data_IF_878276967977
#
_entry.id   IF_878276967977
#
_cell.length_a   1.000
_cell.length_b   1.000
_cell.length_c   1.000
_cell.angle_alpha   90.00
_cell.angle_beta   90.00
_cell.angle_gamma   90.00
#
_symmetry.space_group_name_H-M   'P 1'
#
loop_
_entity.id
_entity.type
_entity.pdbx_description
1 polymer ?
#
# COMPACT_ATOMS: atom_id res chain seq x y z
N UNK A 1 -21.10 31.86 13.66
CA UNK A 1 -20.76 30.12 13.36
C UNK A 1 -19.25 30.18 14.40
N UNK A 2 -19.19 28.57 15.35
CA UNK A 2 -18.14 28.31 16.00
C UNK A 2 -17.09 28.21 14.82
N UNK A 3 -16.03 29.34 14.28
CA UNK A 3 -14.85 29.09 13.27
C UNK A 3 -13.74 29.05 14.31
N UNK A 4 -14.16 27.65 14.94
CA UNK A 4 -12.55 27.46 15.55
C UNK A 4 -11.73 26.91 14.98
N UNK A 5 -10.42 27.41 15.16
CA UNK A 5 -9.08 27.05 14.48
C UNK A 5 -8.71 26.35 15.05
N UNK A 6 -8.57 24.71 14.26
CA UNK A 6 -7.87 23.57 14.94
C UNK A 6 -6.02 23.72 15.07
N UNK A 7 -6.06 24.33 13.98
CA UNK A 7 -4.50 24.57 13.98
C UNK A 7 -4.12 25.53 12.54
N UNK A 8 -3.40 26.60 12.86
CA UNK A 8 -2.93 27.80 11.72
C UNK A 8 -1.25 28.12 11.61
N UNK A 9 -0.79 28.14 10.35
CA UNK A 9 0.67 28.27 9.79
C UNK A 9 0.09 30.01 9.18
N UNK A 10 1.17 30.78 9.27
CA UNK A 10 1.24 31.96 8.33
C UNK A 10 2.53 32.49 8.09
N UNK A 11 2.88 32.88 7.16
CA UNK A 11 4.03 33.39 6.64
C UNK A 11 3.63 34.63 6.04
N UNK A 12 4.62 35.57 6.03
CA UNK A 12 4.73 36.59 4.83
C UNK A 12 6.05 36.85 4.22
N UNK A 13 5.93 37.16 2.48
CA UNK A 13 6.40 37.79 1.71
C UNK A 13 6.28 39.01 0.97
N UNK A 14 7.27 39.70 1.15
CA UNK A 14 7.31 41.16 0.91
C UNK A 14 5.87 41.90 1.75
N UNK A 15 4.79 42.35 0.66
CA UNK A 15 3.85 43.07 1.17
C UNK A 15 2.63 42.33 1.38
N UNK A 16 2.67 40.68 1.27
CA UNK A 16 1.95 39.46 1.45
C UNK A 16 1.80 38.86 2.24
N UNK A 17 0.96 38.54 2.90
CA UNK A 17 0.58 37.97 4.37
C UNK A 17 -0.11 36.12 4.04
N UNK A 18 0.51 35.52 4.48
CA UNK A 18 -0.60 34.12 4.04
C UNK A 18 -0.77 33.65 5.08
N UNK A 19 -2.12 32.70 5.05
CA UNK A 19 -2.64 32.10 6.37
C UNK A 19 -3.21 30.59 5.87
N UNK A 20 -2.87 29.60 6.41
CA UNK A 20 -3.50 28.37 5.95
C UNK A 20 -3.70 27.87 7.53
N UNK A 21 -4.96 27.85 7.21
CA UNK A 21 -5.75 27.30 8.58
C UNK A 21 -6.68 26.23 8.51
N UNK A 22 -6.61 25.15 9.35
CA UNK A 22 -7.26 24.20 9.36
C UNK A 22 -8.18 24.31 10.49
N UNK A 23 -9.98 24.17 10.12
CA UNK A 23 -11.08 24.82 10.79
C UNK A 23 -11.92 23.92 11.14
N UNK A 24 -13.16 23.64 11.46
CA UNK A 24 -13.83 22.85 11.77
C UNK A 24 -15.38 23.79 11.60
N UNK A 25 -15.91 23.54 10.85
CA UNK A 25 -17.74 24.25 10.33
C UNK A 25 -18.59 23.64 11.14
N UNK A 26 -19.78 24.52 10.44
CA UNK A 26 -20.87 24.77 11.64
C UNK A 26 -21.51 23.25 11.55
N UNK A 27 -21.29 22.24 10.99
CA UNK A 27 -21.55 20.73 10.47
C UNK A 27 -20.61 20.10 11.62
N UNK A 28 -19.68 20.00 11.98
CA UNK A 28 -18.47 19.41 12.58
C UNK A 28 -18.11 19.00 11.57
N UNK A 29 -17.84 18.90 10.18
CA UNK A 29 -17.12 18.57 9.12
C UNK A 29 -15.65 19.49 9.46
N UNK A 30 -14.03 19.17 8.80
CA UNK A 30 -13.14 20.07 8.90
C UNK A 30 -12.67 20.36 7.46
N UNK A 31 -12.31 21.51 7.22
CA UNK A 31 -12.22 22.43 6.40
C UNK A 31 -10.46 22.88 6.79
N UNK A 32 -9.83 23.48 5.32
CA UNK A 32 -8.54 24.08 5.21
C UNK A 32 -8.79 25.35 4.67
N UNK A 33 -8.89 26.23 4.89
CA UNK A 33 -8.91 27.88 4.12
C UNK A 33 -7.26 28.45 4.31
N UNK A 34 -6.82 28.97 2.84
CA UNK A 34 -5.99 29.79 2.36
C UNK A 34 -6.34 30.70 2.36
N UNK A 35 -5.30 31.49 2.77
CA UNK A 35 -5.74 33.24 2.55
C UNK A 35 -4.79 34.11 2.57
N UNK A 36 -4.67 34.88 1.24
CA UNK A 36 -3.94 35.81 0.86
C UNK A 36 -4.08 37.00 1.25
N UNK A 37 -3.54 37.98 2.37
CA UNK A 37 -3.49 39.32 2.42
C UNK A 37 -2.84 40.19 2.17
N UNK A 38 -3.04 41.52 1.35
CA UNK A 38 -1.65 42.13 0.41
C UNK A 38 -2.06 43.49 0.81
N UNK A 39 -1.11 44.50 1.70
CA UNK A 39 -1.25 45.66 1.64
C UNK A 39 -1.07 46.87 0.42
N UNK A 40 -2.22 47.53 0.52
CA UNK A 40 -2.43 48.48 -0.67
C UNK A 40 -1.60 49.92 -0.38
N UNK A 41 -1.81 50.85 -1.27
CA UNK A 41 -0.72 52.21 -1.37
C UNK A 41 -1.16 52.71 -0.25
N UNK A 42 -2.39 53.01 0.33
CA UNK A 42 -3.12 53.95 0.61
C UNK A 42 -3.45 53.08 2.22
N UNK A 43 -3.07 51.67 2.41
CA UNK A 43 -2.73 51.31 3.86
C UNK A 43 -4.05 50.03 4.36
N UNK A 44 -4.92 50.22 3.17
CA UNK A 44 -6.15 48.79 2.74
C UNK A 44 -5.30 47.70 3.00
N UNK A 45 -6.59 46.74 3.07
CA UNK A 45 -5.91 44.73 2.89
C UNK A 45 -6.69 44.65 1.66
N UNK A 46 -5.86 44.31 0.56
CA UNK A 46 -7.32 43.34 -0.23
C UNK A 46 -6.66 41.77 0.16
N UNK A 47 -7.63 40.71 0.22
CA UNK A 47 -8.03 39.34 0.52
C UNK A 47 -8.25 38.57 -0.24
N UNK A 48 -7.53 37.07 -0.74
CA UNK A 48 -8.09 36.36 -1.50
C UNK A 48 -8.34 35.28 -0.84
N UNK A 49 -8.92 34.42 -0.46
CA UNK A 49 -9.19 33.21 -0.01
C UNK A 49 -9.87 31.93 -0.70
N UNK A 50 -9.63 30.98 -0.82
CA UNK A 50 -10.07 29.60 -1.26
C UNK A 50 -10.32 28.70 0.13
N UNK A 51 -11.08 27.49 -0.17
CA UNK A 51 -11.75 26.60 0.80
C UNK A 51 -10.93 25.03 0.27
N UNK A 52 -10.78 24.17 0.83
CA UNK A 52 -11.08 23.15 0.68
C UNK A 52 -11.55 22.07 1.90
N UNK A 53 -12.71 21.36 1.31
CA UNK A 53 -13.76 20.97 2.45
C UNK A 53 -13.24 19.47 2.35
N UNK A 54 -13.37 18.53 3.84
CA UNK A 54 -12.59 17.38 3.99
C UNK A 54 -13.05 16.29 3.46
N UNK A 55 -14.02 16.24 2.64
CA UNK A 55 -14.49 15.51 1.38
C UNK A 55 -13.47 15.32 0.48
N UNK A 56 -13.01 16.58 -0.26
CA UNK A 56 -11.97 17.13 -1.07
C UNK A 56 -10.98 16.29 -1.10
N UNK A 57 -10.28 16.45 0.26
CA UNK A 57 -9.17 16.45 1.16
C UNK A 57 -8.09 15.28 0.51
N UNK A 58 -8.50 14.11 0.12
CA UNK A 58 -7.67 13.34 -0.84
C UNK A 58 -7.28 13.66 -2.01
N UNK A 59 -8.27 13.99 -3.12
CA UNK A 59 -8.12 14.85 -3.83
C UNK A 59 -6.92 15.56 -4.44
N UNK A 60 -6.74 16.76 -3.69
CA UNK A 60 -5.90 17.62 -3.49
C UNK A 60 -4.74 17.27 -3.09
N UNK A 61 -4.60 16.75 -1.99
CA UNK A 61 -3.18 15.87 -1.23
C UNK A 61 -2.75 15.06 -2.37
N UNK A 62 -3.17 14.46 -3.24
CA UNK A 62 -3.04 13.54 -4.61
C UNK A 62 -2.60 14.62 -5.80
N UNK A 63 -3.19 15.89 -6.02
CA UNK A 63 -3.15 16.56 -6.92
C UNK A 63 -1.63 17.34 -6.66
N UNK A 64 -1.82 17.81 -5.53
CA UNK A 64 -0.24 18.78 -4.91
C UNK A 64 0.97 17.31 -4.68
N UNK A 65 0.78 16.45 -4.54
CA UNK A 65 1.95 15.40 -4.47
C UNK A 65 2.41 15.18 -5.95
N UNK A 66 1.69 14.98 -6.32
CA UNK A 66 1.85 14.86 -8.10
C UNK A 66 2.50 16.17 -8.80
N UNK A 67 2.04 17.38 -8.31
CA UNK A 67 2.21 18.51 -8.81
C UNK A 67 3.66 18.92 -8.28
N UNK A 68 4.06 18.68 -7.23
CA UNK A 68 5.62 19.20 -6.60
C UNK A 68 6.61 18.18 -7.23
N UNK A 69 5.87 16.55 -7.13
CA UNK A 69 6.72 15.92 -7.69
C UNK A 69 7.54 16.23 -9.09
N UNK A 70 5.92 16.45 -9.72
CA UNK A 70 6.65 17.11 -11.54
C UNK A 70 7.51 18.02 -11.49
N UNK A 71 6.93 19.32 -10.29
CA UNK A 71 8.06 20.41 -10.67
C UNK A 71 9.41 19.82 -10.23
N UNK A 72 9.77 19.13 -8.97
CA UNK A 72 11.32 18.72 -8.40
C UNK A 72 11.82 17.92 -9.71
N UNK A 73 10.93 17.49 -10.46
CA UNK A 73 11.89 16.27 -11.23
C UNK A 73 12.13 17.19 -12.87
N UNK A 74 11.81 18.00 -12.85
CA UNK A 74 11.80 18.65 -14.51
C UNK A 74 13.35 18.48 -14.90
N UNK A 75 13.43 17.98 -16.16
CA UNK A 75 14.71 17.67 -17.16
C UNK A 75 14.50 15.55 -17.04
N UNK A 76 13.77 15.22 -16.56
CA UNK A 76 13.72 13.82 -17.09
C UNK A 76 12.13 13.27 -16.88
N UNK A 77 12.11 12.48 -18.11
CA UNK A 77 10.59 12.24 -18.46
C UNK A 77 9.54 12.32 -18.00
N UNK A 78 8.61 12.84 -18.15
CA UNK A 78 7.30 13.13 -17.78
C UNK A 78 6.77 11.60 -17.35
N UNK A 79 5.59 11.85 -15.77
CA UNK A 79 5.40 10.44 -15.72
C UNK A 79 4.01 11.07 -14.65
N UNK A 80 2.82 10.69 -15.25
CA UNK A 80 1.49 11.18 -14.41
C UNK A 80 1.26 10.44 -13.28
N UNK A 81 -0.08 11.02 -12.42
CA UNK A 81 -0.28 9.87 -11.36
C UNK A 81 -0.72 9.17 -11.70
N UNK A 82 -1.53 8.49 -12.93
CA UNK A 82 -2.03 7.34 -13.55
C UNK A 82 -0.99 6.80 -13.61
N UNK A 83 0.06 7.23 -14.18
CA UNK A 83 1.30 6.38 -14.82
C UNK A 83 2.21 5.60 -13.35
N UNK A 84 1.98 6.76 -12.57
CA UNK A 84 2.30 6.25 -11.54
C UNK A 84 2.60 5.52 -10.91
N UNK A 85 1.12 5.65 -10.04
CA UNK A 85 0.14 4.62 -10.14
C UNK A 85 0.16 2.97 -10.71
N UNK A 86 0.52 2.97 -12.04
CA UNK A 86 0.71 2.04 -12.85
C UNK A 86 1.96 1.49 -12.45
N UNK A 87 3.13 2.32 -12.54
CA UNK A 87 4.27 2.27 -12.40
C UNK A 87 4.40 1.43 -11.28
N UNK A 88 3.72 1.48 -9.46
CA UNK A 88 4.39 1.22 -8.55
C UNK A 88 3.18 0.08 -8.70
N UNK A 89 2.18 -0.24 -9.07
CA UNK A 89 1.48 -1.48 -9.09
C UNK A 89 2.36 -2.51 -10.17
N UNK A 90 3.13 -1.96 -11.45
CA UNK A 90 3.89 -2.75 -12.06
C UNK A 90 5.26 -3.39 -11.47
N UNK A 91 5.76 -2.25 -10.52
CA UNK A 91 6.83 -2.62 -9.13
C UNK A 91 6.47 -3.48 -8.12
N UNK A 92 5.32 -3.50 -7.90
CA UNK A 92 4.54 -4.47 -6.73
C UNK A 92 4.20 -5.31 -6.91
N UNK A 93 4.72 -6.65 -6.25
CA UNK A 93 4.19 -7.89 -6.98
C UNK A 93 5.00 -8.61 -7.41
N UNK A 94 4.68 -10.05 -7.98
CA UNK A 94 5.18 -11.00 -8.50
C UNK A 94 5.98 -10.44 -9.92
N UNK A 95 4.52 -10.09 -10.48
CA UNK A 95 4.74 -9.86 -11.86
C UNK A 95 5.69 -8.30 -12.30
N UNK A 96 6.40 -8.01 -11.60
CA UNK A 96 7.34 -7.36 -11.27
C UNK A 96 9.11 -7.46 -11.42
N UNK A 97 9.12 -8.87 -10.61
CA UNK A 97 10.26 -9.52 -10.26
C UNK A 97 10.94 -10.18 -12.08
N UNK A 98 12.38 -10.27 -12.09
CA UNK A 98 12.37 -10.97 -13.42
C UNK A 98 11.91 -12.25 -13.46
N UNK A 99 11.30 -12.63 -14.95
CA UNK A 99 10.81 -13.52 -15.33
C UNK A 99 11.60 -14.86 -14.57
N UNK A 100 12.38 -15.00 -14.60
CA UNK A 100 13.21 -15.96 -13.95
C UNK A 100 13.10 -16.66 -12.38
N UNK A 101 13.03 -15.08 -11.96
CA UNK A 101 12.76 -15.33 -10.58
C UNK A 101 11.44 -15.26 -10.08
N UNK A 102 10.46 -15.53 -10.78
CA UNK A 102 8.73 -15.56 -10.43
C UNK A 102 8.58 -16.70 -10.08
N UNK A 103 7.81 -17.32 -9.06
CA UNK A 103 8.15 -18.56 -8.26
C UNK A 103 7.35 -19.59 -9.30
N UNK A 104 6.13 -19.26 -10.15
CA UNK A 104 5.75 -20.53 -11.39
C UNK A 104 6.68 -20.56 -12.45
N UNK A 105 7.47 -19.27 -12.79
CA UNK A 105 8.34 -19.81 -13.86
C UNK A 105 9.44 -20.26 -13.65
N UNK A 106 9.88 -19.49 -12.29
CA UNK A 106 11.09 -19.95 -11.93
C UNK A 106 11.02 -21.84 -11.45
N UNK A 107 9.86 -22.08 -10.93
CA UNK A 107 9.68 -23.62 -10.78
C UNK A 107 9.67 -24.36 -12.61
N UNK A 108 8.94 -24.22 -13.38
CA UNK A 108 9.22 -24.50 -14.66
C UNK A 108 10.15 -24.52 -15.59
N UNK A 109 11.27 -23.14 -14.89
CA UNK A 109 12.87 -23.49 -15.83
C UNK A 109 13.53 -24.34 -15.37
N UNK A 110 13.37 -24.17 -13.51
CA UNK A 110 14.47 -24.78 -12.38
C UNK A 110 14.34 -26.07 -11.99
N UNK A 111 12.90 -26.31 -11.73
CA UNK A 111 12.24 -27.38 -11.45
C UNK A 111 12.20 -27.25 -9.89
N UNK A 112 10.97 -28.23 -9.17
CA UNK A 112 10.91 -27.70 -7.80
C UNK A 112 11.54 -28.01 -6.71
N UNK A 113 13.04 -28.45 -7.08
CA UNK A 113 14.08 -28.68 -6.18
C UNK A 113 14.91 -27.88 -5.83
N UNK A 114 14.55 -26.30 -6.94
CA UNK A 114 15.17 -25.02 -6.66
C UNK A 114 14.20 -24.27 -5.90
N UNK A 115 13.46 -24.61 -5.69
CA UNK A 115 12.19 -23.57 -5.04
C UNK A 115 12.75 -23.55 -3.42
N UNK A 116 12.48 -22.63 -2.64
CA UNK A 116 12.30 -22.36 -1.63
C UNK A 116 10.93 -22.73 -0.92
N UNK A 117 10.65 -22.69 0.60
CA UNK A 117 9.40 -23.16 1.18
C UNK A 117 8.46 -21.46 1.14
N UNK A 118 8.71 -20.83 1.10
CA UNK A 118 8.22 -19.53 0.79
C UNK A 118 7.79 -19.43 -0.75
N UNK A 119 8.58 -19.79 -1.52
CA UNK A 119 8.30 -19.55 -3.15
C UNK A 119 7.02 -20.61 -3.28
N UNK A 120 7.41 -22.10 -2.96
CA UNK A 120 6.21 -23.24 -3.43
C UNK A 120 4.64 -22.92 -2.31
N UNK A 121 4.76 -22.25 -1.28
CA UNK A 121 3.67 -21.83 -0.12
C UNK A 121 3.09 -20.64 -1.56
N UNK A 122 3.83 -19.37 -1.92
CA UNK A 122 3.12 -18.26 -2.52
C UNK A 122 2.32 -19.22 -3.78
N UNK A 123 2.80 -19.98 -4.57
CA UNK A 123 2.48 -21.06 -5.60
C UNK A 123 1.11 -21.15 -5.28
N UNK A 124 1.10 -22.05 -4.28
CA UNK A 124 0.01 -22.47 -3.24
C UNK A 124 -1.58 -21.24 -3.41
N UNK A 125 -0.43 -20.29 -2.67
CA UNK A 125 -1.61 -19.39 -2.21
C UNK A 125 -2.35 -18.63 -3.55
N UNK A 126 -1.80 -18.39 -4.45
CA UNK A 126 -2.04 -17.96 -5.79
C UNK A 126 -1.74 -16.63 -5.70
N UNK A 127 -2.33 -15.99 -4.91
CA UNK A 127 -2.21 -14.61 -4.98
C UNK A 127 -2.54 -13.99 -3.79
N UNK A 128 -1.74 -12.52 -3.79
CA UNK A 128 -1.33 -12.11 -2.61
C UNK A 128 -2.54 -11.16 -1.79
N UNK A 129 -2.81 -10.22 -0.71
CA UNK A 129 -3.03 -9.07 -0.37
C UNK A 129 -3.06 -7.67 -0.91
N UNK A 130 -3.90 -7.33 -0.92
CA UNK A 130 -3.74 -5.46 -1.07
C UNK A 130 -2.90 -4.99 -1.22
N UNK A 131 -1.98 -5.31 0.36
CA UNK A 131 -0.99 -4.26 1.00
C UNK A 131 0.35 -5.69 0.68
N UNK A 132 0.37 -6.85 0.34
CA UNK A 132 1.55 -7.71 -0.02
C UNK A 132 1.39 -9.03 -1.24
N UNK A 133 2.28 -8.78 -1.93
CA UNK A 133 2.46 -10.21 -2.71
C UNK A 133 2.15 -11.30 -1.95
N UNK A 134 2.23 -12.52 -2.97
CA UNK A 134 1.74 -14.06 -2.12
C UNK A 134 3.23 -14.35 -2.11
N UNK A 135 4.51 -14.04 -2.69
CA UNK A 135 5.87 -13.90 -1.64
C UNK A 135 6.01 -13.69 0.04
N UNK A 136 5.84 -12.10 0.11
CA UNK A 136 5.57 -11.81 0.99
C UNK A 136 4.48 -12.05 2.24
N UNK A 137 3.19 -12.44 1.79
CA UNK A 137 2.48 -13.31 2.60
C UNK A 137 2.95 -14.64 3.00
N UNK A 138 3.77 -15.72 1.86
CA UNK A 138 4.36 -16.77 2.27
C UNK A 138 5.27 -16.69 3.21
N UNK A 139 5.79 -15.90 3.54
CA UNK A 139 7.49 -15.68 4.12
C UNK A 139 6.64 -15.20 5.48
N UNK A 140 5.87 -14.03 6.01
CA UNK A 140 4.87 -13.94 6.88
C UNK A 140 4.28 -14.67 7.63
N UNK A 141 3.63 -15.98 6.93
CA UNK A 141 2.66 -17.45 7.48
C UNK A 141 4.21 -17.93 7.95
N UNK A 142 5.33 -18.43 7.53
CA UNK A 142 6.46 -19.00 7.55
C UNK A 142 6.85 -18.61 8.74
N UNK A 143 7.29 -17.17 8.90
CA UNK A 143 7.99 -16.80 10.08
C UNK A 143 7.14 -16.64 11.32
N UNK A 144 5.74 -16.42 10.92
CA UNK A 144 4.40 -16.88 12.16
C UNK A 144 4.44 -17.96 12.78
N UNK A 145 4.98 -18.68 11.87
CA UNK A 145 4.91 -20.34 12.08
C UNK A 145 6.37 -20.87 12.97
N UNK A 146 7.48 -20.11 12.74
CA UNK A 146 8.72 -20.10 13.45
C UNK A 146 9.61 -20.59 12.31
N UNK A 147 9.68 -20.33 10.94
CA UNK A 147 10.22 -20.17 10.11
C UNK A 147 10.38 -21.79 9.43
N UNK A 148 9.57 -22.73 10.09
CA UNK A 148 9.35 -24.37 9.72
C UNK A 148 8.54 -24.62 8.72
N UNK A 149 8.27 -25.33 7.88
CA UNK A 149 6.92 -26.34 7.47
C UNK A 149 6.36 -26.67 8.59
N UNK A 150 6.78 -27.39 9.40
CA UNK A 150 6.20 -28.18 10.66
C UNK A 150 4.93 -27.09 10.80
N UNK A 151 5.04 -26.20 11.38
CA UNK A 151 3.93 -25.29 11.70
C UNK A 151 2.89 -25.25 11.21
N UNK A 152 3.47 -25.31 9.65
CA UNK A 152 1.93 -25.60 8.94
C UNK A 152 1.51 -26.83 8.71
N UNK A 153 2.03 -28.46 8.76
CA UNK A 153 1.48 -29.63 8.81
C UNK A 153 0.59 -29.21 10.09
N UNK A 154 0.75 -28.75 11.24
CA UNK A 154 -0.09 -28.92 12.32
C UNK A 154 -0.60 -27.91 12.61
N UNK A 155 -0.95 -26.85 11.39
CA UNK A 155 -2.11 -25.24 11.88
C UNK A 155 -3.40 -25.58 11.63
N UNK A 156 -4.10 -25.45 12.46
CA UNK A 156 -5.69 -25.67 12.15
C UNK A 156 -6.43 -24.50 10.91
N UNK A 157 -7.10 -24.89 10.01
CA UNK A 157 -7.67 -23.95 9.42
C UNK A 157 -8.12 -22.55 9.67
N UNK A 158 -8.78 -22.80 10.82
CA UNK A 158 -9.34 -21.47 11.79
C UNK A 158 -8.13 -20.61 11.75
N UNK A 159 -6.48 -21.09 12.48
CA UNK A 159 -5.43 -20.38 12.88
C UNK A 159 -5.26 -19.80 11.62
N UNK A 160 -4.99 -20.62 10.54
CA UNK A 160 -4.29 -20.38 9.01
C UNK A 160 -4.89 -19.42 8.42
N UNK A 161 -6.75 -19.03 8.69
CA UNK A 161 -7.01 -18.02 8.37
C UNK A 161 -7.26 -16.86 9.00
N UNK A 162 -6.48 -16.80 10.27
CA UNK A 162 -6.43 -15.50 10.93
C UNK A 162 -5.40 -14.77 10.44
N UNK A 163 -4.35 -15.32 9.55
CA UNK A 163 -3.35 -14.02 8.82
C UNK A 163 -4.04 -13.38 7.83
N UNK A 164 -3.92 -12.10 7.39
CA UNK A 164 -4.57 -11.23 6.96
C UNK A 164 -4.26 -11.20 5.27
N UNK A 165 -5.22 -11.73 4.86
CA UNK A 165 -4.79 -12.27 2.94
C UNK A 165 -4.95 -13.46 3.01
N UNK A 166 -5.44 -14.39 3.86
CA UNK A 166 -5.79 -16.11 4.04
C UNK A 166 -7.02 -16.39 4.05
N UNK A 167 -8.55 -16.22 3.09
CA UNK A 167 -9.30 -16.62 3.59
C UNK A 167 -9.72 -18.16 3.31
N UNK A 168 -10.90 -18.70 3.75
CA UNK A 168 -11.21 -20.33 3.38
C UNK A 168 -10.17 -20.94 2.23
N UNK A 169 -11.15 -20.16 1.19
CA UNK A 169 -10.26 -20.70 -0.29
C UNK A 169 -8.86 -21.06 -0.10
N UNK A 170 -7.73 -19.38 0.00
CA UNK A 170 -6.35 -20.22 0.30
C UNK A 170 -6.08 -20.73 1.22
N UNK A 171 -6.63 -21.01 2.48
CA UNK A 171 -6.04 -21.80 3.92
C UNK A 171 -6.71 -23.60 3.29
N UNK A 172 -7.86 -23.52 3.11
CA UNK A 172 -8.16 -24.82 2.22
C UNK A 172 -7.05 -25.62 1.35
N UNK A 173 -6.65 -24.66 0.45
CA UNK A 173 -5.58 -25.25 -0.92
C UNK A 173 -4.32 -25.88 0.07
N UNK A 174 -3.77 -24.94 0.89
CA UNK A 174 -2.60 -25.37 1.40
C UNK A 174 -2.66 -26.67 2.35
N UNK A 175 -3.48 -26.57 3.32
CA UNK A 175 -4.32 -27.47 4.26
C UNK A 175 -4.39 -28.72 2.97
N UNK A 176 -4.95 -28.93 1.95
CA UNK A 176 -5.17 -29.90 1.10
C UNK A 176 -3.54 -30.35 0.52
N UNK A 177 -2.53 -29.41 0.33
CA UNK A 177 -1.60 -29.57 0.10
C UNK A 177 -0.37 -30.80 1.36
N UNK A 178 -0.90 -30.25 2.37
CA UNK A 178 0.26 -30.72 3.18
C UNK A 178 -0.63 -32.04 3.64
N UNK A 179 -1.68 -32.59 3.65
CA UNK A 179 -2.60 -33.39 4.07
C UNK A 179 -2.25 -34.42 3.04
N UNK A 180 -1.83 -33.94 1.78
CA UNK A 180 -1.06 -34.66 0.50
C UNK A 180 0.28 -35.36 0.47
N UNK A 181 0.63 -34.47 1.00
CA UNK A 181 2.41 -34.41 1.16
C UNK A 181 2.66 -35.30 2.82
N UNK A 182 1.76 -35.52 3.74
CA UNK A 182 2.06 -35.97 4.79
C UNK A 182 1.85 -37.66 3.95
N UNK A 183 0.64 -37.88 3.45
CA UNK A 183 0.40 -39.05 2.82
C UNK A 183 1.21 -39.57 2.14
N UNK A 184 2.15 -38.93 1.46
CA UNK A 184 3.24 -39.57 -0.04
C UNK A 184 4.31 -39.93 0.99
N UNK A 185 4.68 -38.86 2.12
CA UNK A 185 5.62 -39.19 3.27
C UNK A 185 5.34 -40.48 4.01
N UNK A 186 3.89 -40.97 4.39
CA UNK A 186 3.87 -42.56 4.75
C UNK A 186 3.80 -43.49 4.26
N UNK A 187 3.36 -43.21 2.49
CA UNK A 187 3.16 -44.08 1.79
C UNK A 187 5.35 -44.76 1.26
N UNK A 188 5.65 -43.47 1.22
CA UNK A 188 7.13 -43.89 1.19
C UNK A 188 8.02 -44.08 2.18
N UNK A 189 7.74 -43.96 3.76
CA UNK A 189 8.31 -44.47 4.67
C UNK A 189 8.08 -46.26 4.95
N UNK A 190 7.34 -46.76 4.10
CA UNK A 190 6.79 -47.66 4.21
C UNK A 190 7.53 -48.98 3.16
N UNK A 191 8.26 -47.69 2.10
CA UNK A 191 9.51 -48.54 0.78
C UNK A 191 10.26 -49.07 1.65
#
# INVERSE_FOLDING_TARGET
MKNEILASESFSSGKRHYFLDFKVAANNSNYVQFTRSEQQQDGSFKRWSFVIFQNQFEDFISGFSSLFRAAAYQGKGYTTVKELHQELKIKRGIKAMPTDARPREKMALNGRSEMDNAELLAILIGSGSPNESALELAGRILDGLGGSLTGLADISLADLCRFHGMGIAKSSTVMAAMELALRLSAAVSVR
#
